data_IF_459475870884
#
_entry.id   IF_459475870884
#
_cell.length_a   1.000
_cell.length_b   1.000
_cell.length_c   1.000
_cell.angle_alpha   90.00
_cell.angle_beta   90.00
_cell.angle_gamma   90.00
#
_symmetry.space_group_name_H-M   'P 1'
#
loop_
_entity.id
_entity.type
_entity.pdbx_description
1 polymer ?
#
# COMPACT_ATOMS: atom_id res chain seq x y z
N UNK A 1 50.05 -27.78 41.35
CA UNK A 1 48.85 -27.17 41.87
C UNK A 1 48.11 -26.02 41.04
N UNK A 2 47.59 -26.29 39.59
CA UNK A 2 46.92 -25.72 38.54
C UNK A 2 44.98 -25.37 39.49
N UNK A 3 44.65 -24.45 38.87
CA UNK A 3 43.44 -24.21 39.26
C UNK A 3 42.24 -25.02 38.23
N UNK A 4 41.02 -25.60 38.51
CA UNK A 4 40.45 -26.47 37.79
C UNK A 4 39.45 -25.86 37.15
N UNK A 5 39.58 -27.05 35.68
CA UNK A 5 37.74 -26.55 34.96
C UNK A 5 37.27 -25.57 35.01
N UNK A 6 37.34 -24.73 34.46
CA UNK A 6 36.35 -22.87 34.22
C UNK A 6 35.63 -23.47 32.35
N UNK A 7 34.85 -23.82 32.35
CA UNK A 7 34.15 -23.84 31.03
C UNK A 7 33.94 -22.69 30.36
N UNK A 8 34.75 -22.59 28.69
CA UNK A 8 34.59 -21.46 28.45
C UNK A 8 33.35 -20.83 27.87
N UNK A 9 32.89 -20.08 28.53
CA UNK A 9 31.69 -19.73 27.78
C UNK A 9 31.78 -18.98 26.30
N UNK A 10 31.33 -19.68 25.33
CA UNK A 10 31.43 -19.01 23.92
C UNK A 10 30.37 -17.90 23.67
N UNK A 11 31.23 -16.72 23.45
CA UNK A 11 30.23 -15.56 23.45
C UNK A 11 29.84 -15.28 21.80
N UNK A 12 30.10 -16.52 21.15
CA UNK A 12 29.83 -16.03 19.92
C UNK A 12 27.84 -16.95 19.86
N UNK A 13 27.42 -17.69 20.75
CA UNK A 13 26.30 -18.23 20.87
C UNK A 13 25.39 -17.33 21.27
N UNK A 14 25.79 -16.52 22.16
CA UNK A 14 25.03 -15.12 22.60
C UNK A 14 24.82 -14.58 21.42
N UNK A 15 25.60 -14.11 20.51
CA UNK A 15 25.58 -12.95 19.29
C UNK A 15 24.59 -13.39 18.05
N UNK A 16 24.07 -15.03 18.31
CA UNK A 16 23.60 -15.75 17.21
C UNK A 16 22.14 -15.17 17.70
N UNK A 17 21.07 -15.15 19.09
CA UNK A 17 19.84 -14.47 19.35
C UNK A 17 19.57 -12.83 19.20
N UNK A 18 20.63 -12.58 18.53
CA UNK A 18 20.20 -11.24 18.72
C UNK A 18 20.33 -10.56 16.74
N UNK A 19 19.32 -10.11 16.25
CA UNK A 19 19.46 -9.38 15.01
C UNK A 19 19.38 -10.33 13.91
N UNK A 20 18.04 -11.24 13.60
CA UNK A 20 17.57 -11.37 12.34
C UNK A 20 16.73 -10.10 12.40
N UNK A 21 17.17 -8.41 11.86
CA UNK A 21 16.40 -7.53 11.56
C UNK A 21 15.86 -7.78 10.34
N UNK A 22 14.48 -7.52 9.84
CA UNK A 22 13.55 -8.33 9.23
C UNK A 22 14.17 -7.57 8.11
N UNK A 23 14.27 -8.50 6.56
CA UNK A 23 15.26 -8.63 5.25
C UNK A 23 14.40 -6.63 4.91
N UNK A 24 15.26 -5.67 4.60
CA UNK A 24 15.25 -4.71 4.68
C UNK A 24 14.32 -4.50 3.19
N UNK A 25 13.81 -3.65 3.31
CA UNK A 25 11.76 -3.26 2.34
C UNK A 25 13.02 -3.49 1.10
N UNK A 26 12.12 -4.14 0.04
CA UNK A 26 12.95 -3.83 -1.12
C UNK A 26 13.37 -2.21 -1.63
N UNK A 27 14.09 -1.90 -2.27
CA UNK A 27 13.87 -0.07 -2.16
C UNK A 27 13.68 0.47 -3.44
N UNK A 28 13.12 -0.74 -4.31
CA UNK A 28 12.15 -0.60 -5.08
C UNK A 28 11.55 -1.03 -6.07
N UNK A 29 9.80 -1.39 -5.86
CA UNK A 29 9.49 -2.52 -6.82
C UNK A 29 8.17 -1.45 -7.49
N UNK A 30 8.09 -2.26 -9.09
CA UNK A 30 6.90 -1.41 -10.13
C UNK A 30 5.95 -2.33 -10.29
N UNK A 31 4.79 -2.14 -10.76
CA UNK A 31 4.10 -3.13 -11.57
C UNK A 31 3.73 -2.12 -12.54
N UNK A 32 3.84 -2.89 -13.68
CA UNK A 32 3.42 -2.16 -15.44
C UNK A 32 2.04 -3.03 -15.79
N UNK A 33 1.59 -2.48 -16.42
CA UNK A 33 0.00 -2.62 -17.21
C UNK A 33 0.22 -2.28 -18.21
N UNK A 34 0.50 -3.14 -19.69
CA UNK A 34 0.34 -2.57 -21.19
C UNK A 34 -0.68 -3.09 -21.78
N UNK A 35 -1.95 -2.76 -22.49
CA UNK A 35 -2.62 -3.41 -22.97
C UNK A 35 -3.18 -4.44 -22.15
N UNK A 36 -3.40 -4.35 -21.08
CA UNK A 36 -3.46 -5.24 -20.22
C UNK A 36 -4.53 -4.73 -18.73
N UNK A 37 -4.50 -5.64 -17.70
CA UNK A 37 -4.59 -6.03 -16.39
C UNK A 37 -3.98 -6.23 -15.83
N UNK A 38 -3.35 -5.70 -14.57
CA UNK A 38 -2.37 -5.41 -13.28
C UNK A 38 -3.00 -5.81 -12.43
N UNK A 39 -3.07 -6.72 -11.45
CA UNK A 39 -3.40 -6.64 -9.76
C UNK A 39 -2.24 -7.26 -8.83
N UNK A 40 -2.16 -6.13 -8.00
CA UNK A 40 -1.21 -6.73 -7.28
C UNK A 40 -2.34 -6.34 -5.80
N UNK A 41 -2.46 -7.68 -5.55
CA UNK A 41 -2.95 -7.63 -3.90
C UNK A 41 -1.89 -8.68 -3.09
N UNK A 42 -2.42 -8.99 -1.67
CA UNK A 42 -2.43 -10.08 -0.72
C UNK A 42 -1.19 -9.48 0.38
N UNK A 43 -0.60 -9.84 1.37
CA UNK A 43 0.28 -9.99 2.23
C UNK A 43 1.83 -9.59 1.91
N UNK A 44 2.09 -8.61 1.35
CA UNK A 44 3.39 -7.92 0.81
C UNK A 44 4.15 -6.56 1.62
N UNK A 45 5.18 -6.46 2.10
CA UNK A 45 5.55 -5.74 2.39
C UNK A 45 6.28 -4.31 1.41
N UNK A 46 5.69 -2.91 1.20
CA UNK A 46 5.36 -2.17 0.63
C UNK A 46 6.94 -0.99 0.74
N UNK A 47 7.73 -1.32 -0.55
CA UNK A 47 8.86 -0.32 -0.20
C UNK A 47 8.99 1.08 -0.39
N UNK A 48 10.03 1.71 0.23
CA UNK A 48 9.70 2.88 0.25
C UNK A 48 9.65 3.99 -1.04
N UNK A 49 9.88 2.99 -2.30
CA UNK A 49 9.25 3.59 -3.71
C UNK A 49 8.92 2.59 -4.51
N UNK A 50 7.41 3.04 -4.31
CA UNK A 50 6.57 1.93 -5.45
C UNK A 50 6.48 2.95 -6.68
N UNK A 51 6.56 2.13 -8.04
CA UNK A 51 5.82 2.90 -9.19
C UNK A 51 4.93 1.63 -9.75
N UNK A 52 3.66 2.68 -10.15
CA UNK A 52 2.52 1.95 -10.71
C UNK A 52 2.61 2.33 -12.41
N UNK A 53 2.46 2.01 -13.44
CA UNK A 53 2.33 2.45 -14.71
C UNK A 53 0.97 1.98 -14.67
N UNK A 54 0.15 2.03 -16.14
CA UNK A 54 -0.53 1.65 -16.50
C UNK A 54 -0.98 2.47 -17.87
N UNK A 55 -1.00 1.64 -19.51
CA UNK A 55 -0.59 1.79 -20.36
C UNK A 55 -1.85 1.66 -21.41
N UNK A 56 -2.96 1.63 -22.06
CA UNK A 56 -4.19 0.97 -22.31
C UNK A 56 -3.95 0.09 -21.63
N UNK A 57 -4.67 0.09 -20.34
CA UNK A 57 -4.85 -0.76 -19.91
C UNK A 57 -5.54 -0.34 -18.06
N UNK A 58 -5.41 -1.39 -17.39
CA UNK A 58 -5.61 -1.01 -15.65
C UNK A 58 -5.20 -1.56 -14.81
N UNK A 59 -4.71 -0.89 -13.55
CA UNK A 59 -4.08 -1.37 -12.48
C UNK A 59 -4.61 -1.02 -11.28
N UNK A 60 -4.76 -2.27 -10.57
CA UNK A 60 -5.35 -2.16 -8.90
C UNK A 60 -3.81 -2.40 -8.19
N UNK A 61 -3.44 -2.02 -7.33
CA UNK A 61 -2.74 -1.77 -5.84
C UNK A 61 -3.74 -1.84 -4.51
N UNK A 62 -3.68 -3.28 -4.30
CA UNK A 62 -4.63 -3.24 -2.95
C UNK A 62 -3.43 -3.76 -1.98
N UNK A 63 -3.35 -2.40 -0.88
CA UNK A 63 -2.44 -2.25 0.03
C UNK A 63 -3.26 -2.61 1.81
N UNK A 64 -4.44 -3.00 1.30
CA UNK A 64 -5.42 -2.97 2.42
C UNK A 64 -4.70 -4.10 3.60
N UNK A 65 -4.29 -4.92 2.98
CA UNK A 65 -3.32 -6.13 3.41
C UNK A 65 -2.25 -6.26 3.15
N UNK A 66 -1.42 -4.91 3.11
CA UNK A 66 -0.11 -4.93 2.66
C UNK A 66 0.32 -4.69 4.12
N UNK A 67 1.94 -4.64 4.50
CA UNK A 67 2.52 -4.32 5.62
C UNK A 67 3.02 -2.73 4.88
N UNK A 68 2.89 -1.73 5.33
CA UNK A 68 3.32 -0.43 5.32
C UNK A 68 4.39 0.05 6.71
N UNK A 69 5.98 0.14 6.57
CA UNK A 69 6.96 0.33 7.08
C UNK A 69 6.30 1.79 7.32
N UNK A 70 6.75 1.67 9.12
CA UNK A 70 7.09 3.14 9.70
C UNK A 70 7.77 4.12 8.78
N UNK A 71 7.28 5.73 8.80
CA UNK A 71 8.18 6.53 7.82
C UNK A 71 7.40 7.08 6.52
N UNK A 72 8.07 7.42 5.89
CA UNK A 72 7.48 7.94 4.61
C UNK A 72 7.50 7.08 3.33
N UNK A 73 6.48 6.31 2.60
CA UNK A 73 6.71 5.39 1.83
C UNK A 73 5.70 6.33 0.23
N UNK A 74 6.54 6.48 -0.78
CA UNK A 74 6.22 7.01 -1.96
C UNK A 74 5.84 6.16 -3.35
N UNK A 75 4.61 6.62 -3.40
CA UNK A 75 3.81 5.91 -4.67
C UNK A 75 3.97 6.68 -5.98
N UNK A 76 4.95 6.51 -7.45
CA UNK A 76 4.71 6.88 -8.23
C UNK A 76 3.71 6.64 -8.97
N UNK A 77 2.28 7.23 -9.74
CA UNK A 77 1.66 6.12 -10.75
C UNK A 77 1.83 7.26 -12.06
N UNK A 78 1.71 6.26 -13.02
CA UNK A 78 1.70 7.25 -14.66
C UNK A 78 0.63 6.41 -15.03
N UNK A 79 -0.26 6.55 -15.50
CA UNK A 79 -1.61 6.44 -15.81
C UNK A 79 -1.49 7.08 -17.94
N UNK A 80 -1.72 6.13 -18.42
CA UNK A 80 -2.27 6.74 -19.90
C UNK A 80 -3.00 5.64 -20.70
N UNK A 81 -4.16 6.41 -21.08
CA UNK A 81 -5.55 6.00 -21.55
C UNK A 81 -6.22 4.76 -20.94
N UNK A 82 -6.22 4.75 -19.23
CA UNK A 82 -6.77 3.74 -18.62
C UNK A 82 -7.32 3.70 -17.41
N UNK A 83 -7.41 2.97 -16.40
CA UNK A 83 -7.43 3.31 -14.83
C UNK A 83 -5.88 2.44 -14.22
N UNK A 84 -6.15 3.25 -13.17
CA UNK A 84 -5.68 2.84 -11.88
C UNK A 84 -6.11 3.30 -10.62
N UNK A 85 -6.58 2.07 -10.16
CA UNK A 85 -7.20 1.73 -8.55
C UNK A 85 -6.10 1.78 -7.58
N UNK A 86 -6.11 2.21 -6.45
CA UNK A 86 -5.12 2.14 -5.34
C UNK A 86 -6.28 2.10 -3.87
N UNK A 87 -5.95 0.84 -3.26
CA UNK A 87 -6.57 0.58 -2.30
C UNK A 87 -6.01 0.89 -0.94
N UNK A 88 -6.15 1.56 0.11
CA UNK A 88 -5.64 2.32 1.43
C UNK A 88 -6.10 1.88 2.84
N UNK A 89 -5.61 1.26 3.21
CA UNK A 89 -5.99 0.44 4.63
C UNK A 89 -6.40 2.19 5.41
N UNK A 90 -7.36 2.28 6.41
CA UNK A 90 -7.97 3.43 7.12
C UNK A 90 -6.23 3.92 8.02
N UNK A 91 -5.72 3.45 8.78
CA UNK A 91 -4.39 3.54 9.45
C UNK A 91 -3.42 4.19 9.09
N UNK A 92 -3.28 4.88 7.72
CA UNK A 92 -2.64 5.41 7.29
C UNK A 92 -2.71 6.91 6.60
N UNK A 93 -1.50 7.90 6.76
CA UNK A 93 -1.55 9.10 5.96
C UNK A 93 -1.41 9.01 4.42
N UNK A 94 -2.34 10.05 4.03
CA UNK A 94 -2.25 10.09 2.64
C UNK A 94 -1.89 11.15 2.18
N UNK A 95 -1.21 11.40 1.13
CA UNK A 95 -1.25 13.04 0.78
C UNK A 95 -0.90 12.67 -0.63
N UNK A 96 -1.92 12.95 -1.42
CA UNK A 96 -1.89 13.18 -2.84
C UNK A 96 -1.18 14.48 -3.60
N UNK A 97 -0.16 14.08 -4.51
CA UNK A 97 0.25 15.10 -5.03
C UNK A 97 -0.06 14.80 -6.84
N UNK A 98 -1.22 14.89 -7.47
CA UNK A 98 -1.60 14.38 -8.96
C UNK A 98 -1.78 15.19 -9.84
N UNK A 99 -1.51 15.16 -11.08
CA UNK A 99 -1.73 16.40 -12.14
C UNK A 99 -2.48 14.85 -13.10
N UNK A 100 -4.06 15.48 -13.48
CA UNK A 100 -4.99 15.04 -14.56
C UNK A 100 -5.12 16.31 -15.45
N UNK A 101 -3.92 15.51 -16.43
CA UNK A 101 -3.99 16.33 -17.86
C UNK A 101 -4.94 16.35 -18.47
N UNK A 102 -5.60 14.61 -18.63
CA UNK A 102 -6.86 14.54 -18.94
C UNK A 102 -7.36 13.78 -18.58
N UNK A 103 -8.66 13.85 -17.53
CA UNK A 103 -9.25 12.63 -17.06
C UNK A 103 -9.64 13.04 -15.85
N UNK A 104 -9.50 12.19 -14.95
CA UNK A 104 -9.58 12.39 -13.11
C UNK A 104 -8.60 11.89 -12.31
N UNK A 105 -8.44 12.71 -11.53
CA UNK A 105 -7.54 12.22 -10.17
C UNK A 105 -8.17 12.69 -8.72
N UNK A 106 -8.55 10.96 -8.10
CA UNK A 106 -9.61 11.42 -7.26
C UNK A 106 -9.07 10.69 -6.34
N UNK A 107 -9.15 11.20 -4.79
CA UNK A 107 -8.82 10.53 -3.81
C UNK A 107 -10.08 10.98 -2.84
N UNK A 108 -10.71 9.26 -2.41
CA UNK A 108 -11.83 9.57 -1.85
C UNK A 108 -11.45 8.99 -0.09
N UNK A 109 -11.83 9.23 0.27
CA UNK A 109 -11.61 9.02 1.94
C UNK A 109 -12.60 9.13 2.51
N UNK A 110 -13.48 7.46 2.61
CA UNK A 110 -14.49 7.27 3.36
C UNK A 110 -14.91 7.58 4.96
N UNK A 111 -13.86 8.06 5.67
CA UNK A 111 -13.37 8.06 7.16
C UNK A 111 -12.66 9.19 7.42
N UNK A 112 -13.26 10.22 7.96
CA UNK A 112 -12.20 11.38 8.69
C UNK A 112 -12.41 10.89 9.65
N UNK A 113 -11.28 10.19 10.12
CA UNK A 113 -10.50 9.20 11.57
C UNK A 113 -9.34 10.00 11.11
N UNK A 114 -8.95 10.94 12.15
CA UNK A 114 -7.94 11.66 12.46
C UNK A 114 -6.79 10.51 12.06
N UNK A 115 -5.95 10.49 11.46
CA UNK A 115 -4.48 9.55 11.30
C UNK A 115 -3.98 9.78 12.22
N UNK A 116 -3.57 9.44 13.19
CA UNK A 116 -1.94 9.15 14.32
C UNK A 116 -1.52 10.19 13.79
N UNK A 117 -0.85 10.72 14.62
CA UNK A 117 0.59 11.62 13.94
C UNK A 117 1.73 10.84 13.42
N UNK A 118 1.63 9.84 14.03
CA UNK A 118 2.26 9.00 14.13
C UNK A 118 2.28 7.84 13.01
N UNK A 119 1.49 7.76 12.57
CA UNK A 119 0.80 6.80 11.30
C UNK A 119 1.84 6.75 9.96
N UNK A 120 2.30 5.89 9.44
CA UNK A 120 2.48 6.46 8.15
C UNK A 120 2.24 6.91 7.32
N UNK A 121 3.51 7.58 6.63
CA UNK A 121 3.08 8.99 5.57
C UNK A 121 3.01 8.29 3.98
N UNK A 122 1.85 8.11 3.42
CA UNK A 122 1.81 7.49 2.16
C UNK A 122 1.84 8.84 1.07
N UNK A 123 2.71 9.14 0.48
CA UNK A 123 2.61 10.26 -0.81
C UNK A 123 2.39 9.69 -1.91
N UNK A 124 1.53 9.54 -2.23
CA UNK A 124 1.19 9.39 -4.20
C UNK A 124 0.86 10.38 -4.57
N UNK A 125 2.24 10.40 -5.81
CA UNK A 125 2.26 11.33 -6.75
C UNK A 125 2.51 10.64 -8.15
N UNK A 126 1.81 11.44 -9.01
CA UNK A 126 1.26 10.63 -10.52
C UNK A 126 1.10 11.92 -11.69
N UNK A 127 0.64 11.42 -12.57
CA UNK A 127 0.00 11.75 -13.81
C UNK A 127 -0.72 11.18 -14.59
N UNK A 128 -1.57 11.91 -14.94
CA UNK A 128 -2.76 10.73 -15.50
C UNK A 128 -2.99 11.61 -16.97
N UNK A 129 -3.10 10.67 -18.09
CA UNK A 129 -3.29 11.84 -19.17
C UNK A 129 -4.13 10.04 -20.11
N UNK A 130 -5.45 11.18 -20.25
CA UNK A 130 -6.49 10.18 -20.72
C UNK A 130 -6.95 9.21 -19.96
N UNK A 131 -7.39 9.01 -18.49
CA UNK A 131 -7.49 8.25 -17.95
C UNK A 131 -7.88 8.41 -16.62
N UNK A 132 -8.21 7.21 -15.68
CA UNK A 132 -9.07 8.07 -14.34
C UNK A 132 -8.13 7.01 -13.06
N UNK A 133 -7.28 8.41 -12.16
CA UNK A 133 -6.82 7.59 -11.00
C UNK A 133 -7.93 7.36 -9.81
N UNK A 134 -8.16 7.04 -9.09
CA UNK A 134 -8.85 6.58 -7.98
C UNK A 134 -7.77 5.58 -6.99
N UNK A 135 -7.61 7.04 -5.43
CA UNK A 135 -7.42 6.45 -4.71
C UNK A 135 -8.09 6.34 -3.50
N UNK A 136 -8.33 5.24 -2.87
CA UNK A 136 -9.63 5.08 -2.29
C UNK A 136 -8.85 4.48 -0.58
N UNK A 137 -9.29 4.98 0.62
CA UNK A 137 -8.80 4.32 1.65
C UNK A 137 -10.59 3.65 2.09
N UNK A 138 -10.04 2.60 2.15
CA UNK A 138 -10.81 1.44 2.51
C UNK A 138 -11.11 1.24 3.75
N UNK A 139 -12.05 1.37 4.66
CA UNK A 139 -12.08 0.69 6.08
C UNK A 139 -12.56 -0.67 5.74
N UNK A 140 -11.75 -1.58 6.99
CA UNK A 140 -11.95 -2.80 6.54
C UNK A 140 -12.69 -3.54 7.65
N UNK A 141 -13.35 -2.49 8.46
CA UNK A 141 -15.10 -2.93 9.31
C UNK A 141 -16.17 -2.34 8.55
N UNK A 142 -15.91 -1.55 7.39
CA UNK A 142 -16.72 -1.09 6.61
C UNK A 142 -17.48 -2.11 5.56
N UNK A 143 -18.47 -1.81 5.63
CA UNK A 143 -19.27 -2.94 4.74
C UNK A 143 -19.38 -3.12 3.24
N UNK A 144 -19.04 -4.13 3.29
CA UNK A 144 -18.46 -4.96 1.45
C UNK A 144 -19.52 -4.07 0.15
N UNK A 145 -18.59 -3.72 -0.39
CA UNK A 145 -19.48 -2.90 -1.87
C UNK A 145 -20.89 -3.75 -2.38
N UNK A 146 -20.63 -5.01 -2.43
CA UNK A 146 -21.92 -5.92 -2.14
C UNK A 146 -22.57 -5.47 -1.20
N UNK A 147 -22.42 -5.53 0.49
CA UNK A 147 -23.72 -5.04 1.18
C UNK A 147 -24.42 -3.86 0.60
N UNK A 148 -23.78 -3.15 0.28
CA UNK A 148 -24.54 -1.61 0.25
C UNK A 148 -25.31 -1.38 -1.52
N UNK A 149 -24.83 -2.54 -2.25
CA UNK A 149 -25.62 -2.93 -3.07
C UNK A 149 -26.52 -3.55 -3.27
N UNK A 150 -26.68 -4.48 -2.18
CA UNK A 150 -27.67 -5.34 -2.12
C UNK A 150 -28.63 -5.27 -0.81
N UNK A 151 -28.31 -4.14 -0.02
CA UNK A 151 -29.06 -3.05 0.82
C UNK A 151 -29.95 -2.12 -0.14
N UNK A 152 -29.24 -1.34 -1.07
CA UNK A 152 -30.14 -0.70 -2.26
C UNK A 152 -31.19 -1.23 -2.89
N UNK A 153 -30.89 -2.53 -3.37
CA UNK A 153 -32.00 -3.58 -4.22
C UNK A 153 -33.26 -4.02 -3.15
N UNK A 154 -33.18 -4.13 -2.16
CA UNK A 154 -34.13 -4.23 -0.79
C UNK A 154 -35.23 -3.56 -0.26
N UNK A 155 -34.41 -1.95 -0.61
CA UNK A 155 -35.01 -0.84 -0.05
C UNK A 155 -35.73 -0.51 -1.57
N UNK A 156 -36.19 -0.72 -2.79
CA UNK A 156 -36.89 -0.55 -3.39
C UNK A 156 -37.89 -1.51 -3.72
N UNK A 157 -38.02 -2.49 -3.02
CA UNK A 157 -39.00 -3.67 -2.93
C UNK A 157 -39.88 -3.58 -1.99
N UNK A 158 -40.54 -2.21 -1.13
CA UNK A 158 -41.41 -2.20 -0.64
C UNK A 158 -42.39 -0.66 -0.99
#
# INVERSE_FOLDING_TARGET
MTPPNQPYIDLRERQDIVSAAPPPAPDVRGTVAFMSQATRDGNWLVPRLFRAMAIMGSVTVDLTRANIQPGTSRIEVLSCMGDVTILLPPDVRVECDGDAILGTFDLKRETASATSLNAPLLLVSGTSVMSSVLVKVVDPAGPTWLEKMRSRWLSHSQ
#
